data_IF_987422518246
#
_entry.id   IF_987422518246
#
_cell.length_a   1.000
_cell.length_b   1.000
_cell.length_c   1.000
_cell.angle_alpha   90.00
_cell.angle_beta   90.00
_cell.angle_gamma   90.00
#
_symmetry.space_group_name_H-M   'P 1'
#
loop_
_entity.id
_entity.type
_entity.pdbx_description
1 polymer ?
#
# COMPACT_ATOMS: atom_id res chain seq x y z
N UNK A 1 -13.05 -7.44 -44.80
CA UNK A 1 -12.02 -7.47 -44.77
C UNK A 1 -11.70 -6.80 -43.64
N UNK A 2 -11.96 -5.27 -43.05
CA UNK A 2 -11.51 -4.36 -41.79
C UNK A 2 -12.42 -5.17 -40.30
N UNK A 3 -13.05 -5.87 -40.54
CA UNK A 3 -13.62 -6.25 -38.86
C UNK A 3 -13.12 -7.82 -38.83
N UNK A 4 -11.77 -8.51 -39.69
CA UNK A 4 -11.06 -9.49 -39.30
C UNK A 4 -9.79 -9.20 -38.70
N UNK A 5 -9.32 -8.06 -39.00
CA UNK A 5 -7.90 -7.00 -38.59
C UNK A 5 -8.20 -6.74 -37.61
N UNK A 6 -9.45 -6.19 -36.82
CA UNK A 6 -9.90 -5.67 -35.36
C UNK A 6 -9.26 -6.97 -34.27
N UNK A 7 -10.15 -7.92 -34.61
CA UNK A 7 -10.18 -9.74 -33.93
C UNK A 7 -8.50 -9.80 -33.56
N UNK A 8 -8.07 -9.83 -34.79
CA UNK A 8 -6.43 -9.78 -34.77
C UNK A 8 -5.11 -8.79 -33.81
N UNK A 9 -5.91 -7.78 -33.39
CA UNK A 9 -4.81 -6.73 -32.80
C UNK A 9 -5.30 -6.93 -31.19
N UNK A 10 -6.62 -7.09 -31.05
CA UNK A 10 -7.02 -7.98 -29.82
C UNK A 10 -6.22 -9.14 -29.42
N UNK A 11 -5.63 -9.89 -29.79
CA UNK A 11 -4.68 -11.21 -29.53
C UNK A 11 -3.10 -10.72 -29.64
N UNK A 12 -3.01 -9.36 -29.76
CA UNK A 12 -1.92 -8.83 -29.87
C UNK A 12 -1.29 -7.79 -28.28
N UNK A 13 -2.33 -7.66 -27.93
CA UNK A 13 -2.72 -7.17 -25.98
C UNK A 13 -1.51 -7.86 -25.40
N UNK A 14 -0.12 -7.83 -25.03
CA UNK A 14 0.37 -8.46 -24.36
C UNK A 14 0.26 -8.54 -23.10
N UNK A 15 -1.23 -8.91 -21.96
CA UNK A 15 -1.92 -9.20 -21.62
C UNK A 15 -0.72 -9.36 -20.57
N UNK A 16 -0.32 -8.68 -18.94
CA UNK A 16 0.11 -9.03 -17.64
C UNK A 16 -0.61 -10.97 -17.66
N UNK A 17 0.98 -11.45 -17.39
CA UNK A 17 0.22 -12.63 -16.61
C UNK A 17 -0.01 -12.33 -15.48
N UNK A 18 -1.27 -12.63 -14.53
CA UNK A 18 -1.70 -13.20 -13.71
C UNK A 18 -1.52 -14.27 -12.63
N UNK A 19 -1.29 -15.43 -13.47
CA UNK A 19 -1.14 -16.87 -12.89
C UNK A 19 -0.33 -16.67 -11.57
N UNK A 20 -0.36 -17.12 -10.54
CA UNK A 20 0.46 -17.31 -9.63
C UNK A 20 1.58 -18.22 -9.48
N UNK A 21 2.93 -17.51 -9.57
CA UNK A 21 4.28 -18.18 -9.64
C UNK A 21 4.61 -18.82 -8.14
N UNK A 22 3.83 -20.39 -7.55
CA UNK A 22 4.16 -20.93 -6.45
C UNK A 22 5.75 -21.02 -6.07
N UNK A 23 6.13 -21.14 -6.77
CA UNK A 23 7.96 -21.06 -6.31
C UNK A 23 8.56 -19.56 -5.66
N UNK A 24 7.98 -18.75 -6.96
CA UNK A 24 8.49 -17.36 -6.37
C UNK A 24 7.40 -16.87 -5.57
N UNK A 25 6.62 -17.09 -5.20
CA UNK A 25 5.40 -17.11 -3.96
C UNK A 25 6.20 -17.65 -2.51
N UNK A 26 6.89 -18.70 -2.51
CA UNK A 26 7.67 -19.42 -1.41
C UNK A 26 8.83 -18.62 -1.27
N UNK A 27 9.25 -18.30 -2.17
CA UNK A 27 10.99 -17.31 -1.84
C UNK A 27 10.37 -16.29 -1.47
N UNK A 28 9.53 -15.21 -1.70
CA UNK A 28 9.02 -14.02 -1.14
C UNK A 28 8.60 -14.11 0.14
N UNK A 29 7.41 -15.50 0.52
CA UNK A 29 7.11 -15.39 2.02
C UNK A 29 8.63 -15.47 2.78
N UNK A 30 9.64 -16.58 2.33
CA UNK A 30 10.40 -16.89 3.23
C UNK A 30 11.40 -15.27 3.35
N UNK A 31 11.94 -14.86 2.40
CA UNK A 31 12.40 -13.41 2.39
C UNK A 31 11.71 -12.29 3.47
N UNK A 32 10.77 -12.33 3.21
CA UNK A 32 9.50 -11.63 4.09
C UNK A 32 9.53 -11.91 5.88
N UNK A 33 9.66 -13.20 6.20
CA UNK A 33 9.75 -13.84 7.53
C UNK A 33 11.14 -13.13 7.84
N UNK A 34 12.40 -13.53 6.82
CA UNK A 34 13.89 -13.11 7.14
C UNK A 34 13.71 -11.63 7.65
N UNK A 35 13.24 -11.02 6.73
CA UNK A 35 13.19 -9.25 7.21
C UNK A 35 12.06 -8.65 8.13
N UNK A 36 11.72 -9.67 8.74
CA UNK A 36 10.10 -9.63 9.57
C UNK A 36 9.30 -8.47 8.90
N UNK A 37 8.79 -8.77 7.56
CA UNK A 37 7.80 -7.86 6.73
C UNK A 37 6.47 -8.04 7.25
N UNK A 38 6.08 -7.33 8.09
CA UNK A 38 4.27 -7.50 8.41
C UNK A 38 3.43 -6.95 7.29
N UNK A 39 2.98 -7.53 6.64
CA UNK A 39 1.48 -6.75 5.59
C UNK A 39 0.54 -6.42 6.56
N UNK A 40 0.09 -5.20 6.58
CA UNK A 40 -1.43 -5.25 7.19
C UNK A 40 -2.35 -5.54 6.04
N UNK A 41 -3.67 -5.97 6.83
CA UNK A 41 -4.61 -6.49 6.09
C UNK A 41 -4.93 -5.27 5.05
N UNK A 42 -6.19 -5.24 4.39
CA UNK A 42 -7.37 -4.10 3.71
C UNK A 42 -7.80 -3.64 5.23
N UNK A 43 -8.38 -4.32 5.79
CA UNK A 43 -9.31 -3.88 6.68
C UNK A 43 -8.44 -2.87 7.26
N UNK A 44 -7.13 -3.45 7.88
CA UNK A 44 -6.13 -2.36 8.97
C UNK A 44 -5.99 -1.50 7.96
N UNK A 45 -5.38 -1.22 6.64
CA UNK A 45 -5.35 0.40 6.45
C UNK A 45 -6.66 1.03 5.55
N UNK A 46 -7.86 0.28 5.84
CA UNK A 46 -8.99 1.35 5.78
C UNK A 46 -9.25 1.61 7.30
N UNK A 47 -9.04 1.37 8.52
CA UNK A 47 -9.36 1.27 9.60
C UNK A 47 -8.29 0.97 10.59
N UNK A 48 -6.84 2.30 10.83
CA UNK A 48 -6.24 1.67 11.80
C UNK A 48 -6.31 1.78 12.85
N UNK A 49 -7.37 1.75 13.20
CA UNK A 49 -7.73 1.42 14.73
C UNK A 49 -7.82 0.09 15.25
N UNK A 50 -7.73 -1.18 13.74
CA UNK A 50 -8.04 -2.32 14.09
C UNK A 50 -6.30 -2.80 13.58
N UNK A 51 -5.49 -1.70 13.88
CA UNK A 51 -4.55 -1.98 13.87
C UNK A 51 -3.37 -2.73 15.22
N UNK A 52 -2.74 -3.89 15.78
CA UNK A 52 -2.42 -3.83 16.87
C UNK A 52 -1.67 -3.00 17.73
N UNK A 53 -1.86 -2.96 19.07
CA UNK A 53 -1.21 -1.61 19.60
C UNK A 53 0.85 -1.98 19.60
N UNK A 54 1.29 -2.92 19.32
CA UNK A 54 2.34 -3.49 19.32
C UNK A 54 3.24 -2.96 18.11
N UNK A 55 2.11 -2.92 17.29
CA UNK A 55 2.60 -2.42 15.79
C UNK A 55 2.84 -0.82 15.92
N UNK A 56 1.51 -0.40 16.59
CA UNK A 56 1.34 1.15 16.99
C UNK A 56 2.80 1.75 17.38
N UNK A 57 3.53 0.57 19.03
CA UNK A 57 4.12 1.12 19.73
C UNK A 57 5.87 1.56 18.59
N UNK A 58 5.49 0.47 18.30
CA UNK A 58 6.89 0.39 17.00
C UNK A 58 7.10 1.51 15.92
N UNK A 59 5.40 1.82 15.43
CA UNK A 59 5.67 2.81 14.76
C UNK A 59 6.11 4.50 15.06
N UNK A 60 5.95 4.70 16.91
CA UNK A 60 6.31 5.89 17.22
C UNK A 60 8.14 6.27 17.34
N UNK A 61 8.55 4.89 16.73
CA UNK A 61 10.14 5.19 16.94
C UNK A 61 10.54 5.30 15.35
N UNK A 62 9.76 5.18 14.22
CA UNK A 62 9.69 4.83 12.81
C UNK A 62 9.67 6.30 12.01
N UNK A 63 10.46 6.63 11.55
CA UNK A 63 10.61 8.24 10.29
C UNK A 63 9.43 8.30 9.57
N UNK A 64 8.43 8.74 9.02
CA UNK A 64 7.84 9.02 7.87
C UNK A 64 8.85 8.32 6.72
N UNK A 65 9.75 8.72 6.47
CA UNK A 65 10.58 8.95 5.15
C UNK A 65 11.77 7.23 4.81
N UNK A 66 11.24 6.46 6.69
CA UNK A 66 12.36 5.69 6.70
C UNK A 66 12.30 4.45 5.59
N UNK A 67 13.30 3.80 5.38
CA UNK A 67 12.78 2.52 4.65
C UNK A 67 12.96 1.50 5.49
N UNK A 68 11.39 1.32 6.11
CA UNK A 68 11.13 0.72 6.98
C UNK A 68 9.77 -0.35 6.71
N UNK A 69 9.03 -1.49 6.51
CA UNK A 69 8.44 -2.03 6.63
C UNK A 69 7.16 -2.21 7.30
N UNK A 70 7.32 -1.44 8.65
CA UNK A 70 6.35 -0.93 9.41
C UNK A 70 5.59 0.06 8.46
N UNK A 71 6.25 1.03 7.82
CA UNK A 71 5.66 2.04 7.06
C UNK A 71 4.52 1.66 6.53
N UNK A 72 4.01 0.20 6.00
CA UNK A 72 3.23 -0.07 5.29
C UNK A 72 2.15 0.03 5.81
N UNK A 73 1.45 -0.16 6.88
CA UNK A 73 0.41 0.58 7.67
C UNK A 73 0.36 1.73 7.49
N UNK A 74 0.99 2.28 7.25
CA UNK A 74 0.79 4.45 6.74
C UNK A 74 0.37 4.57 5.79
N UNK A 75 0.06 3.48 4.55
CA UNK A 75 -0.46 3.25 3.55
C UNK A 75 -2.70 3.95 3.49
N UNK A 76 -2.55 4.86 3.75
CA UNK A 76 -3.96 4.89 4.07
C UNK A 76 -3.98 6.90 4.08
N UNK A 77 -5.24 7.57 3.90
CA UNK A 77 -5.18 9.00 3.90
C UNK A 77 -5.33 9.44 5.57
N UNK A 78 -5.92 8.27 6.45
CA UNK A 78 -5.80 9.07 7.61
C UNK A 78 -3.98 9.07 8.52
N UNK A 79 -2.78 9.40 7.86
CA UNK A 79 -2.31 9.24 8.16
C UNK A 79 -2.08 10.36 8.83
N UNK A 80 -1.01 10.72 9.75
CA UNK A 80 -0.31 11.91 10.55
C UNK A 80 0.55 12.25 9.97
N UNK A 81 0.66 13.46 9.77
CA UNK A 81 1.85 14.08 8.58
C UNK A 81 3.19 14.59 9.53
N UNK A 82 3.80 14.02 10.34
CA UNK A 82 4.85 14.26 11.15
C UNK A 82 5.96 13.42 10.46
N UNK A 83 7.43 13.92 10.59
CA UNK A 83 8.38 13.68 9.99
C UNK A 83 9.07 12.17 11.01
N UNK A 84 8.64 12.27 12.65
CA UNK A 84 8.86 10.81 13.07
C UNK A 84 7.48 10.40 13.83
N UNK A 85 7.62 8.99 14.29
CA UNK A 85 6.54 9.09 15.28
C UNK A 85 4.99 8.88 15.31
N UNK A 86 4.90 9.20 13.74
CA UNK A 86 3.28 9.98 13.30
C UNK A 86 2.02 8.38 13.71
N UNK A 87 1.32 8.88 14.17
CA UNK A 87 0.27 7.69 13.97
C UNK A 87 -0.86 7.75 12.62
N UNK A 88 -1.99 7.76 13.43
CA UNK A 88 -3.04 8.02 12.87
C UNK A 88 -4.50 9.12 13.25
N UNK A 89 -4.80 10.06 12.44
CA UNK A 89 -5.98 10.78 12.87
C UNK A 89 -7.06 11.18 11.62
N UNK A 90 -7.32 12.34 11.43
CA UNK A 90 -8.58 12.99 10.51
C UNK A 90 -7.79 12.87 9.05
N UNK A 91 -8.80 12.45 7.79
CA UNK A 91 -7.70 12.51 6.61
C UNK A 91 -7.09 13.89 6.81
N UNK A 92 -5.79 13.67 6.03
CA UNK A 92 -5.55 15.34 5.41
C UNK A 92 -6.02 16.22 4.25
N UNK A 93 -6.27 17.20 4.78
CA UNK A 93 -7.43 18.11 3.28
C UNK A 93 -6.69 19.60 3.91
N UNK A 94 -7.14 20.29 2.89
CA UNK A 94 -7.02 22.05 3.06
C UNK A 94 -8.36 22.27 2.19
N UNK A 95 -8.97 23.41 2.89
CA UNK A 95 -10.76 23.29 2.49
C UNK A 95 -9.72 25.16 1.76
N UNK A 96 -10.20 25.13 0.52
CA UNK A 96 -10.19 26.17 -0.52
C UNK A 96 -11.36 27.48 -0.08
N UNK A 97 -10.80 28.67 0.55
CA UNK A 97 -11.85 29.52 0.75
C UNK A 97 -12.44 30.16 -0.84
N UNK A 98 -13.58 30.29 -1.00
CA UNK A 98 -15.05 31.07 -1.62
C UNK A 98 -14.05 31.71 -2.86
N UNK A 99 -13.22 32.68 -2.23
CA UNK A 99 -12.76 33.58 -3.16
C UNK A 99 -11.43 33.07 -4.34
N UNK A 100 -11.39 31.49 -4.49
CA UNK A 100 -10.34 31.10 -4.87
C UNK A 100 -11.03 30.04 -5.51
N UNK A 101 -12.84 29.49 -5.71
CA UNK A 101 -13.32 28.64 -6.28
C UNK A 101 -14.51 29.54 -7.17
#
# INVERSE_FOLDING_TARGET
MYFINRMKILKEVNMIDLRVNAQGRAHNIQRAKEQKIIIPTISQMKDPRTIPDKILDQLKSVGLWDVNPLNLFRITWKNEPKESGGLFGAPNYIVLPSELT
#
